data_IF_038839258641
#
_entry.id   IF_038839258641
#
_cell.length_a   1.000
_cell.length_b   1.000
_cell.length_c   1.000
_cell.angle_alpha   90.00
_cell.angle_beta   90.00
_cell.angle_gamma   90.00
#
_symmetry.space_group_name_H-M   'P 1'
#
loop_
_entity.id
_entity.type
_entity.pdbx_description
1 polymer ?
#
# COMPACT_ATOMS: atom_id res chain seq x y z
N UNK A 1 1.48 -3.80 -0.57
CA UNK A 1 2.00 -4.46 -1.93
C UNK A 1 1.94 -3.89 -2.85
N UNK A 2 2.99 -3.15 -3.47
CA UNK A 2 3.25 -2.03 -4.46
C UNK A 2 3.43 -2.09 -5.86
N UNK A 3 2.92 -3.31 -6.09
CA UNK A 3 2.63 -3.84 -7.51
C UNK A 3 0.90 -3.23 -8.51
N UNK A 4 0.90 -2.32 -7.61
CA UNK A 4 -0.73 -2.24 -8.02
C UNK A 4 -0.98 -0.28 -8.21
N UNK A 5 0.56 0.24 -7.81
CA UNK A 5 1.11 1.64 -7.53
C UNK A 5 1.17 2.02 -9.03
N UNK A 6 0.92 3.14 -9.24
CA UNK A 6 0.97 3.81 -10.53
C UNK A 6 2.36 4.67 -10.10
N UNK A 7 1.67 5.73 -9.23
CA UNK A 7 2.88 7.30 -8.60
C UNK A 7 3.62 6.67 -7.42
N UNK A 8 4.15 7.20 -7.25
CA UNK A 8 4.78 7.33 -5.42
C UNK A 8 5.10 8.80 -5.36
N UNK A 9 4.66 9.22 -4.25
CA UNK A 9 4.68 10.40 -3.25
C UNK A 9 5.95 10.74 -2.21
N UNK A 10 7.11 11.37 -2.36
CA UNK A 10 7.55 11.82 -1.28
C UNK A 10 7.33 12.34 0.02
N UNK A 11 7.91 12.45 1.36
CA UNK A 11 7.38 12.96 2.32
C UNK A 11 7.17 14.79 1.90
N UNK A 12 7.70 14.98 0.70
CA UNK A 12 7.73 16.49 0.43
C UNK A 12 6.62 16.76 -0.65
N UNK A 13 6.19 16.02 -0.70
CA UNK A 13 4.76 15.57 -1.42
C UNK A 13 4.95 15.57 -2.86
N UNK A 14 6.14 15.74 -3.70
CA UNK A 14 6.25 15.56 -4.43
C UNK A 14 6.19 13.88 -5.42
N UNK A 15 5.25 13.76 -6.50
CA UNK A 15 5.29 13.05 -7.02
C UNK A 15 5.96 12.36 -8.23
N UNK A 16 6.44 11.42 -8.46
CA UNK A 16 6.82 10.40 -9.14
C UNK A 16 6.04 8.83 -9.63
N UNK A 17 6.23 8.84 -11.05
CA UNK A 17 6.15 7.75 -11.41
C UNK A 17 6.29 6.17 -10.43
N UNK A 18 5.41 5.64 -10.31
CA UNK A 18 5.81 3.88 -10.00
C UNK A 18 6.47 3.41 -11.26
N UNK A 19 7.56 2.67 -10.76
CA UNK A 19 8.08 1.94 -11.76
C UNK A 19 8.81 0.70 -11.16
N UNK A 20 8.18 -0.43 -11.13
CA UNK A 20 8.66 -1.85 -11.06
C UNK A 20 9.01 -2.62 -12.20
N UNK A 21 10.38 -3.02 -11.90
CA UNK A 21 10.77 -3.95 -12.91
C UNK A 21 10.73 -5.47 -12.59
N UNK A 22 9.72 -5.95 -14.04
CA UNK A 22 9.47 -7.57 -13.73
C UNK A 22 10.11 -8.18 -14.96
N UNK A 23 11.03 -7.98 -15.64
CA UNK A 23 11.33 -8.55 -17.04
C UNK A 23 12.32 -9.73 -16.84
N UNK A 24 12.61 -10.37 -17.40
CA UNK A 24 12.84 -11.89 -17.52
C UNK A 24 14.23 -11.83 -17.06
N UNK A 25 14.88 -10.68 -16.81
CA UNK A 25 16.08 -10.82 -16.59
C UNK A 25 16.33 -10.52 -15.25
N UNK A 26 15.68 -9.76 -14.39
CA UNK A 26 15.08 -9.93 -13.25
C UNK A 26 14.84 -10.63 -12.44
N UNK A 27 13.49 -11.19 -13.24
CA UNK A 27 12.89 -12.69 -12.20
C UNK A 27 14.24 -14.39 -12.00
N UNK A 28 15.22 -13.98 -13.31
CA UNK A 28 16.73 -14.75 -13.30
C UNK A 28 17.37 -14.20 -12.23
N UNK A 29 17.63 -13.32 -11.81
CA UNK A 29 18.32 -12.12 -10.80
C UNK A 29 18.00 -13.01 -9.26
N UNK A 30 16.42 -12.81 -9.51
CA UNK A 30 16.09 -13.39 -8.27
C UNK A 30 16.56 -14.79 -8.18
N UNK A 31 16.01 -15.76 -8.94
CA UNK A 31 16.13 -17.56 -8.79
C UNK A 31 17.44 -17.42 -8.75
N UNK A 32 18.78 -16.59 -9.25
CA UNK A 32 20.15 -16.55 -8.67
C UNK A 32 20.51 -16.68 -6.97
N UNK A 33 19.69 -14.99 -6.96
CA UNK A 33 19.68 -14.99 -5.14
C UNK A 33 19.41 -15.98 -4.05
N UNK A 34 18.06 -16.38 -4.33
CA UNK A 34 17.47 -17.72 -3.75
C UNK A 34 18.22 -18.52 -3.37
N UNK A 35 19.54 -18.93 -4.35
CA UNK A 35 20.81 -20.04 -4.41
C UNK A 35 21.49 -19.07 -3.35
N UNK A 36 21.98 -17.78 -3.23
CA UNK A 36 23.22 -17.40 -2.80
C UNK A 36 23.44 -17.42 -1.59
N UNK A 37 24.83 -17.88 -1.10
CA UNK A 37 24.68 -17.83 0.71
C UNK A 37 24.66 -16.76 1.18
N UNK A 38 24.58 -15.70 0.73
CA UNK A 38 24.11 -13.94 1.34
C UNK A 38 22.10 -14.44 2.13
N UNK A 39 22.67 -14.20 3.04
CA UNK A 39 20.96 -14.10 3.52
C UNK A 39 20.11 -13.50 3.06
N UNK A 40 20.64 -11.99 3.31
CA UNK A 40 19.93 -10.92 2.47
C UNK A 40 19.10 -10.96 1.27
N UNK A 41 20.22 -11.32 0.15
CA UNK A 41 20.08 -11.43 -1.38
C UNK A 41 19.00 -12.77 -1.40
N UNK A 42 18.53 -13.79 -0.03
CA UNK A 42 17.96 -14.96 -0.39
C UNK A 42 16.45 -14.74 0.12
N UNK A 43 16.92 -13.38 1.36
CA UNK A 43 15.67 -12.90 1.46
C UNK A 43 14.31 -11.72 0.75
N UNK A 44 15.32 -10.65 0.16
CA UNK A 44 14.73 -9.98 -0.74
C UNK A 44 14.44 -10.56 -2.02
N UNK A 45 14.68 -12.09 -2.35
CA UNK A 45 14.26 -12.79 -3.41
C UNK A 45 12.85 -13.44 -2.98
N UNK A 46 12.59 -13.70 -1.87
CA UNK A 46 11.20 -14.57 -1.97
C UNK A 46 9.88 -13.90 -2.08
N UNK A 47 9.50 -15.05 -2.98
CA UNK A 47 8.45 -14.96 -3.68
C UNK A 47 7.39 -13.59 -3.13
N UNK A 48 7.08 -13.98 -1.44
CA UNK A 48 6.41 -12.89 -1.04
C UNK A 48 6.78 -11.29 -1.29
N UNK A 49 7.75 -10.97 -1.23
CA UNK A 49 8.32 -9.74 -1.47
C UNK A 49 8.61 -9.67 -2.69
N UNK A 50 8.08 -9.54 -3.42
CA UNK A 50 7.51 -9.35 -4.85
C UNK A 50 6.26 -9.37 -5.37
N UNK A 51 6.30 -7.82 -5.42
CA UNK A 51 4.45 -7.33 -5.79
C UNK A 51 4.13 -7.09 -7.17
N UNK A 52 5.07 -7.75 -8.02
CA UNK A 52 4.65 -7.80 -9.59
C UNK A 52 4.22 -6.07 -10.01
N UNK A 53 3.74 -6.00 -10.94
CA UNK A 53 3.90 -4.49 -11.81
C UNK A 53 2.19 -4.40 -12.53
N UNK A 54 0.99 -4.81 -11.80
CA UNK A 54 -0.21 -4.95 -11.96
C UNK A 54 -0.48 -3.77 -12.72
N UNK A 55 -0.58 -2.75 -11.88
CA UNK A 55 -0.43 -0.85 -11.81
C UNK A 55 -2.47 -0.58 -11.78
N UNK A 56 -2.87 -1.26 -11.42
CA UNK A 56 -4.22 -1.02 -11.40
C UNK A 56 -4.78 -0.26 -10.46
N UNK A 57 -3.89 1.13 -9.89
CA UNK A 57 -4.12 2.16 -8.73
C UNK A 57 -4.30 3.58 -9.09
N UNK A 58 -4.02 4.38 -8.96
CA UNK A 58 -4.64 5.95 -8.78
C UNK A 58 -3.87 6.65 -8.57
N UNK A 59 -3.61 7.80 -8.16
CA UNK A 59 -2.61 8.86 -8.16
C UNK A 59 -2.93 9.34 -6.42
N UNK A 60 -4.24 8.81 -6.58
CA UNK A 60 -5.47 9.28 -5.02
C UNK A 60 -4.86 8.46 -4.29
N UNK A 61 -5.06 7.78 -4.53
CA UNK A 61 -5.29 6.09 -3.76
C UNK A 61 -3.40 5.86 -3.36
N UNK A 62 -2.73 6.35 -4.38
CA UNK A 62 -0.93 5.82 -3.87
C UNK A 62 -0.74 7.35 -3.14
N UNK A 63 -1.54 8.41 -3.08
CA UNK A 63 -1.06 9.56 -2.06
C UNK A 63 -1.66 9.11 -0.86
N UNK A 64 -2.42 8.49 -0.42
CA UNK A 64 -3.01 8.19 0.50
C UNK A 64 -2.08 6.97 1.47
N UNK A 65 -1.74 5.54 0.37
CA UNK A 65 -0.85 4.96 0.68
C UNK A 65 0.04 5.39 1.24
N UNK A 66 0.79 6.59 0.61
CA UNK A 66 2.26 6.94 0.79
C UNK A 66 2.46 7.73 2.25
N UNK A 67 0.78 8.82 2.47
CA UNK A 67 0.82 9.04 3.78
C UNK A 67 1.15 8.81 4.96
N UNK A 68 -0.07 7.50 5.12
CA UNK A 68 -0.27 6.60 6.08
C UNK A 68 1.32 5.69 6.31
N UNK A 69 1.77 5.23 5.50
CA UNK A 69 3.24 4.43 5.52
C UNK A 69 4.40 5.19 6.39
N UNK A 70 3.76 6.88 6.32
CA UNK A 70 4.63 7.53 7.18
C UNK A 70 4.26 7.49 8.52
N UNK A 71 3.60 6.92 9.30
CA UNK A 71 3.10 6.57 10.41
C UNK A 71 3.73 5.88 11.19
N UNK A 72 4.48 6.13 12.36
CA UNK A 72 5.18 4.34 12.88
C UNK A 72 4.05 3.64 13.38
N UNK A 73 2.43 3.81 13.36
CA UNK A 73 2.12 2.73 13.97
C UNK A 73 1.18 1.88 12.90
N UNK A 74 1.42 2.28 11.64
CA UNK A 74 0.54 1.76 10.60
C UNK A 74 1.68 1.11 9.97
N UNK A 75 1.38 -0.07 10.22
CA UNK A 75 2.08 -2.01 10.00
C UNK A 75 1.72 -2.08 8.41
N UNK A 76 0.87 -1.55 7.78
CA UNK A 76 0.58 -1.54 5.92
C UNK A 76 -0.62 -1.16 5.63
N UNK A 77 -0.64 -0.43 4.15
CA UNK A 77 -1.37 0.13 3.71
C UNK A 77 -1.67 -0.29 2.45
N UNK A 78 -2.82 -0.62 1.61
CA UNK A 78 -2.72 -1.26 0.36
C UNK A 78 -4.13 -1.28 -0.26
N UNK A 79 -4.33 -0.95 -1.85
CA UNK A 79 -5.60 -1.00 -2.05
C UNK A 79 -6.55 -2.33 -2.09
N UNK A 80 -8.07 -2.08 -1.91
CA UNK A 80 -8.30 -3.73 -1.79
C UNK A 80 -10.20 -3.22 -3.21
N UNK A 81 -9.99 -4.92 -3.30
CA UNK A 81 -10.80 -4.43 -4.10
C UNK A 81 -10.18 -4.34 -5.83
N UNK A 82 -10.68 -4.17 -6.78
CA UNK A 82 -10.54 -4.31 -8.65
C UNK A 82 -9.60 -3.11 -8.90
N UNK A 83 -9.42 -1.89 -7.74
CA UNK A 83 -8.47 -1.09 -8.27
C UNK A 83 -9.07 0.18 -9.19
N UNK A 84 -8.36 0.71 -9.37
CA UNK A 84 -8.98 1.92 -10.27
C UNK A 84 -9.70 2.86 -9.97
N UNK A 85 -9.29 2.99 -8.36
CA UNK A 85 -10.60 3.50 -7.60
C UNK A 85 -10.72 2.65 -6.40
N UNK A 86 -11.70 3.25 -5.53
CA UNK A 86 -11.95 2.28 -4.76
C UNK A 86 -11.75 2.82 -3.32
N UNK A 87 -11.21 1.82 -2.45
CA UNK A 87 -10.96 1.70 -1.20
C UNK A 87 -9.31 1.27 -0.79
N UNK A 88 -8.69 2.13 0.06
CA UNK A 88 -7.55 1.21 0.82
C UNK A 88 -7.69 0.55 2.54
N UNK A 89 -6.87 -0.40 2.85
CA UNK A 89 -7.22 -0.94 3.84
C UNK A 89 -6.14 -0.69 4.27
N UNK A 90 -5.90 0.05 5.49
CA UNK A 90 -4.69 0.54 6.32
C UNK A 90 -4.96 -0.25 7.68
N UNK A 91 -3.79 -1.10 7.71
CA UNK A 91 -3.57 -1.50 9.41
C UNK A 91 -2.84 -1.10 10.08
N UNK A 92 -3.02 -0.73 10.94
CA UNK A 92 -3.00 0.14 12.08
C UNK A 92 -2.56 0.01 13.78
N UNK A 93 -2.00 -0.17 14.79
CA UNK A 93 -1.78 -0.12 15.78
C UNK A 93 -3.56 0.23 16.49
N UNK A 94 -4.04 -0.25 17.19
CA UNK A 94 -5.55 -0.54 17.49
C UNK A 94 -5.96 1.48 18.66
N UNK A 95 -4.82 1.84 18.71
CA UNK A 95 -4.52 2.97 19.82
C UNK A 95 -4.05 4.17 19.05
N UNK A 96 -3.78 4.09 18.10
CA UNK A 96 -3.82 4.85 17.03
C UNK A 96 -4.95 4.69 15.37
N UNK A 97 -5.79 4.29 15.60
CA UNK A 97 -6.72 4.13 14.95
C UNK A 97 -7.61 6.06 14.40
N UNK A 98 -7.94 6.30 15.26
CA UNK A 98 -8.38 7.59 15.11
C UNK A 98 -7.42 8.84 14.59
N UNK A 99 -6.32 8.74 15.10
CA UNK A 99 -5.23 9.40 15.07
C UNK A 99 -4.77 9.55 13.02
N UNK A 100 -5.20 7.98 12.71
CA UNK A 100 -4.57 8.03 11.46
C UNK A 100 -6.08 7.90 10.49
N UNK A 101 -7.31 8.47 10.61
CA UNK A 101 -8.56 8.62 10.19
C UNK A 101 -8.38 9.96 10.07
N UNK A 102 -7.88 10.92 11.63
CA UNK A 102 -8.25 12.23 10.95
C UNK A 102 -6.68 12.39 10.16
N UNK A 103 -5.85 12.09 10.14
CA UNK A 103 -4.62 12.59 9.35
C UNK A 103 -5.14 12.35 7.49
N UNK A 104 -5.88 11.44 7.47
CA UNK A 104 -6.31 11.08 6.36
C UNK A 104 -7.49 12.38 5.65
N UNK A 105 -8.29 11.90 6.75
CA UNK A 105 -9.32 13.67 6.21
C UNK A 105 -8.84 15.15 6.32
N UNK A 106 -7.86 15.26 7.08
CA UNK A 106 -6.82 16.38 7.17
C UNK A 106 -5.99 16.63 5.60
N UNK A 107 -5.22 15.37 5.15
CA UNK A 107 -4.63 15.75 4.41
C UNK A 107 -5.03 15.48 3.01
N UNK A 108 -5.98 14.72 2.98
CA UNK A 108 -6.82 14.18 1.65
C UNK A 108 -7.76 14.54 1.23
N UNK A 109 -8.85 14.89 2.19
CA UNK A 109 -10.28 14.94 2.10
C UNK A 109 -10.24 16.29 2.47
N UNK A 110 -10.29 16.87 3.34
CA UNK A 110 -10.00 18.49 3.88
C UNK A 110 -9.81 19.25 2.94
N UNK A 111 -8.38 18.58 2.88
CA UNK A 111 -6.90 19.86 1.81
C UNK A 111 -7.59 19.69 0.13
N UNK A 112 -8.87 18.80 -0.20
CA UNK A 112 -8.93 18.64 -1.41
C UNK A 112 -10.83 19.30 -1.57
N UNK A 113 -11.66 19.65 -0.49
CA UNK A 113 -13.05 19.83 -0.22
C UNK A 113 -14.01 18.73 -0.74
N UNK A 114 -13.30 17.72 0.10
CA UNK A 114 -14.19 16.36 -0.34
C UNK A 114 -14.58 15.84 0.67
N UNK A 115 -15.65 15.25 0.46
CA UNK A 115 -16.13 14.53 1.86
C UNK A 115 -15.57 13.59 2.23
N UNK A 116 -15.39 13.21 3.84
CA UNK A 116 -14.44 12.35 4.62
C UNK A 116 -15.73 11.03 4.79
N UNK A 117 -14.95 10.11 4.12
CA UNK A 117 -15.26 8.64 4.20
C UNK A 117 -14.21 7.66 4.36
N UNK A 118 -13.52 8.22 5.66
CA UNK A 118 -12.15 7.51 6.29
C UNK A 118 -13.04 7.03 7.23
N UNK A 119 -13.08 5.68 7.73
CA UNK A 119 -13.38 4.61 9.34
C UNK A 119 -13.06 3.83 9.52
N UNK A 120 -13.46 3.30 10.89
CA UNK A 120 -12.48 2.17 11.24
C UNK A 120 -13.72 0.91 11.30
N UNK A 121 -12.89 0.14 10.65
CA UNK A 121 -13.43 -1.20 10.69
C UNK A 121 -13.14 -2.48 11.50
N UNK A 122 -14.37 -3.38 11.65
CA UNK A 122 -13.83 -4.75 12.69
C UNK A 122 -14.44 -5.58 12.08
N UNK A 123 -13.31 -6.93 11.85
CA UNK A 123 -13.61 -8.21 11.26
C UNK A 123 -15.36 -8.69 12.39
N UNK A 124 -15.94 -8.71 11.04
CA UNK A 124 -17.17 -9.45 11.63
C UNK A 124 -17.84 -10.92 11.15
N UNK A 125 -18.43 -11.53 11.79
CA UNK A 125 -19.08 -12.74 11.40
C UNK A 125 -19.69 -12.73 10.00
N UNK A 126 -19.80 -13.30 8.84
CA UNK A 126 -20.61 -13.37 7.54
C UNK A 126 -21.75 -13.62 7.66
N UNK A 127 -23.02 -13.64 6.86
CA UNK A 127 -24.26 -13.75 7.03
C UNK A 127 -24.79 -14.87 7.18
N UNK A 128 -25.65 -14.49 8.43
CA UNK A 128 -26.40 -16.17 8.87
C UNK A 128 -27.55 -15.61 8.86
N UNK A 129 -28.76 -16.64 8.96
CA UNK A 129 -29.95 -17.00 9.76
C UNK A 129 -30.28 -16.29 10.64
N UNK A 130 -31.06 -15.49 10.92
CA UNK A 130 -31.56 -15.54 12.70
C UNK A 130 -32.63 -15.95 13.06
#
# INVERSE_FOLDING_TARGET
HDGDRVVKFSPDGKMKKWQYRVDDKYLFELIEDLESSDSGKRQRARIYNQPGAYGCSTPELDFIVDLVKQIPKVKGAKLTGAGLGGCILILVEKESAEEVVEIVNEKYYRARDLPEVAFICNSVEGAKFV
#
